data_IF_870737451015
#
_entry.id   IF_870737451015
#
_cell.length_a   1.000
_cell.length_b   1.000
_cell.length_c   1.000
_cell.angle_alpha   90.00
_cell.angle_beta   90.00
_cell.angle_gamma   90.00
#
_symmetry.space_group_name_H-M   'P 1'
#
loop_
_entity.id
_entity.type
_entity.pdbx_description
1 polymer ?
#
# COMPACT_ATOMS: atom_id res chain seq x y z
N UNK A 1 -40.43 14.72 26.99
CA UNK A 1 -39.88 13.39 26.80
C UNK A 1 -40.00 12.91 26.16
N UNK A 2 -39.55 12.59 25.26
CA UNK A 2 -40.23 11.51 24.18
C UNK A 2 -40.77 10.70 24.44
N UNK A 3 -41.03 10.00 24.38
CA UNK A 3 -41.86 8.37 24.21
C UNK A 3 -40.65 7.18 23.52
N UNK A 4 -39.81 6.70 24.46
CA UNK A 4 -38.39 5.93 24.37
C UNK A 4 -38.92 5.25 22.77
N UNK A 5 -37.89 5.59 22.04
CA UNK A 5 -37.87 4.29 20.47
C UNK A 5 -38.20 3.06 20.59
N UNK A 6 -37.15 2.81 21.32
CA UNK A 6 -37.28 0.93 21.97
C UNK A 6 -36.26 1.21 23.25
N UNK A 7 -35.84 -0.27 23.90
CA UNK A 7 -35.40 -0.41 24.89
C UNK A 7 -34.41 -1.77 24.08
N UNK A 8 -32.69 -1.69 24.74
CA UNK A 8 -31.67 -2.41 25.07
C UNK A 8 -31.43 -3.03 26.07
N UNK A 9 -30.86 -4.33 26.17
CA UNK A 9 -30.66 -5.00 27.47
C UNK A 9 -29.24 -5.33 27.25
N UNK A 10 -28.61 -4.85 28.00
CA UNK A 10 -27.04 -5.03 28.34
C UNK A 10 -26.81 -5.72 29.43
N UNK A 11 -26.32 -6.79 29.90
CA UNK A 11 -25.63 -7.21 31.42
C UNK A 11 -27.05 -7.65 31.87
N UNK A 12 -28.40 -7.86 31.58
CA UNK A 12 -29.63 -8.13 32.31
C UNK A 12 -30.80 -6.40 32.94
N UNK A 13 -29.37 -4.85 32.44
CA UNK A 13 -30.20 -4.09 33.00
C UNK A 13 -31.29 -3.78 31.48
N UNK A 14 -31.86 -3.49 31.27
CA UNK A 14 -32.90 -2.32 30.38
C UNK A 14 -32.33 -1.12 30.25
N UNK A 15 -32.34 -0.40 29.34
CA UNK A 15 -31.47 1.49 29.25
C UNK A 15 -32.77 1.74 27.69
N UNK A 16 -33.27 2.72 27.90
CA UNK A 16 -33.77 3.23 26.63
C UNK A 16 -32.88 3.57 25.30
N UNK A 17 -33.09 3.36 24.21
CA UNK A 17 -32.59 3.52 22.96
C UNK A 17 -32.09 4.97 23.36
N UNK A 18 -31.27 5.71 22.41
CA UNK A 18 -30.59 6.67 22.36
C UNK A 18 -30.90 7.95 21.21
N UNK A 19 -31.56 8.57 21.63
CA UNK A 19 -31.98 9.55 20.41
C UNK A 19 -30.71 10.20 19.54
N UNK A 20 -29.60 10.02 20.55
CA UNK A 20 -28.53 10.90 19.74
C UNK A 20 -27.79 9.51 18.53
N UNK A 21 -27.08 10.19 17.53
CA UNK A 21 -26.45 9.00 16.71
C UNK A 21 -25.09 7.89 17.14
N UNK A 22 -24.46 9.29 17.86
CA UNK A 22 -23.15 8.67 18.69
C UNK A 22 -23.31 7.29 19.79
N UNK A 23 -24.46 7.61 20.59
CA UNK A 23 -24.75 6.68 21.72
C UNK A 23 -25.08 5.48 20.82
N UNK A 24 -26.14 5.62 19.29
CA UNK A 24 -27.12 4.74 19.03
C UNK A 24 -26.00 3.96 18.39
N UNK A 25 -24.84 4.54 17.45
CA UNK A 25 -23.50 3.61 17.13
C UNK A 25 -22.78 3.14 17.36
N UNK A 26 -22.78 2.72 19.38
CA UNK A 26 -22.04 1.84 19.98
C UNK A 26 -22.84 1.05 20.37
N UNK A 27 -24.25 1.67 20.57
CA UNK A 27 -25.54 0.36 21.26
C UNK A 27 -25.67 -0.71 19.53
N UNK A 28 -25.98 -0.12 18.64
CA UNK A 28 -25.78 -1.30 17.33
C UNK A 28 -24.56 -1.87 16.69
N UNK A 29 -23.23 -1.50 17.26
CA UNK A 29 -22.00 -2.11 17.10
C UNK A 29 -21.74 -3.27 18.18
N UNK A 30 -22.23 -2.99 19.54
CA UNK A 30 -22.55 -4.29 20.68
C UNK A 30 -23.39 -4.90 20.20
N UNK A 31 -24.51 -4.46 19.55
CA UNK A 31 -25.46 -5.38 19.33
C UNK A 31 -25.39 -6.56 17.84
N UNK A 32 -24.21 -5.67 16.90
CA UNK A 32 -23.47 -6.46 16.02
C UNK A 32 -22.62 -7.33 16.54
N UNK A 33 -21.82 -7.24 17.64
CA UNK A 33 -21.51 -8.47 18.28
C UNK A 33 -22.26 -9.45 19.20
N UNK A 34 -23.53 -9.33 19.13
CA UNK A 34 -24.05 -10.32 19.76
C UNK A 34 -23.91 -9.56 21.67
N UNK A 35 -23.82 -8.65 21.95
CA UNK A 35 -23.39 -8.41 23.25
C UNK A 35 -24.59 -7.95 24.03
N UNK A 36 -25.74 -7.85 23.53
CA UNK A 36 -26.90 -6.73 23.45
C UNK A 36 -28.10 -7.13 23.46
N UNK A 37 -29.28 -7.35 23.35
CA UNK A 37 -30.67 -7.36 22.61
C UNK A 37 -31.69 -6.30 22.55
N UNK A 38 -32.18 -6.09 21.07
CA UNK A 38 -32.46 -4.71 20.98
C UNK A 38 -34.16 -4.94 20.83
N UNK A 39 -34.71 -4.23 21.71
CA UNK A 39 -36.60 -4.52 21.52
C UNK A 39 -36.88 -3.40 21.15
N UNK A 40 -37.34 -3.12 19.82
CA UNK A 40 -38.20 -1.58 19.39
C UNK A 40 -39.69 -1.84 19.57
N UNK A 41 -40.85 -2.57 20.72
CA UNK A 41 -41.80 -2.04 21.29
C UNK A 41 -42.78 -1.34 20.12
N UNK A 42 -42.83 -2.23 18.86
CA UNK A 42 -43.35 -1.48 17.67
C UNK A 42 -43.00 -0.21 16.81
N UNK A 43 -42.53 0.30 17.68
CA UNK A 43 -41.83 1.93 16.37
C UNK A 43 -40.61 1.84 16.01
N UNK A 44 -40.59 2.07 14.75
CA UNK A 44 -38.91 1.88 14.12
C UNK A 44 -37.96 2.77 14.50
N UNK A 45 -36.76 2.52 14.47
CA UNK A 45 -35.89 3.81 15.01
C UNK A 45 -35.56 4.68 13.35
N UNK A 46 -36.13 6.00 13.32
CA UNK A 46 -36.04 6.60 12.64
C UNK A 46 -35.11 6.77 11.35
N UNK A 47 -35.08 6.58 10.17
CA UNK A 47 -33.93 6.43 9.54
C UNK A 47 -32.95 7.34 9.21
N UNK A 48 -33.40 8.57 9.37
CA UNK A 48 -32.08 9.48 9.67
C UNK A 48 -31.38 9.41 10.43
N UNK A 49 -31.84 8.65 11.82
CA UNK A 49 -30.89 8.37 13.34
C UNK A 49 -30.10 7.39 12.82
N UNK A 50 -30.46 6.23 12.01
CA UNK A 50 -29.59 4.96 11.51
C UNK A 50 -28.76 5.04 10.45
N UNK A 51 -29.11 6.00 9.60
CA UNK A 51 -28.40 6.66 8.97
C UNK A 51 -26.52 7.06 9.47
N UNK A 52 -27.43 8.32 10.32
CA UNK A 52 -25.93 9.17 10.88
C UNK A 52 -24.89 8.24 11.89
N UNK A 53 -25.96 7.05 12.61
CA UNK A 53 -25.35 6.17 13.41
C UNK A 53 -24.03 5.22 12.68
N UNK A 54 -24.95 4.77 12.06
CA UNK A 54 -24.43 3.80 10.45
C UNK A 54 -23.24 4.44 9.88
N UNK A 55 -22.81 5.83 9.40
CA UNK A 55 -21.69 7.14 9.36
C UNK A 55 -20.48 6.77 9.98
N UNK A 56 -21.27 7.22 11.62
CA UNK A 56 -20.08 6.69 12.32
C UNK A 56 -19.32 5.80 12.91
N UNK A 57 -20.41 4.65 12.63
CA UNK A 57 -19.54 3.53 12.86
C UNK A 57 -18.53 3.10 11.80
N UNK A 58 -19.02 3.13 10.40
CA UNK A 58 -18.03 3.33 9.42
C UNK A 58 -17.38 4.14 9.27
N UNK A 59 -17.12 5.45 10.00
CA UNK A 59 -15.90 6.37 10.16
C UNK A 59 -14.70 5.15 11.26
N UNK A 60 -15.66 5.41 12.23
CA UNK A 60 -14.63 4.42 13.44
C UNK A 60 -14.08 3.09 12.94
N UNK A 61 -15.23 2.45 12.06
CA UNK A 61 -14.30 1.23 12.06
C UNK A 61 -12.65 1.60 10.47
N UNK A 62 -12.90 2.53 9.67
CA UNK A 62 -12.14 3.31 8.69
C UNK A 62 -10.74 3.27 8.99
N UNK A 63 -10.80 3.84 10.22
CA UNK A 63 -10.03 5.02 11.59
C UNK A 63 -9.50 3.77 12.15
N UNK A 64 -10.12 2.56 12.94
CA UNK A 64 -9.39 1.80 12.76
C UNK A 64 -8.13 1.13 12.49
N UNK A 65 -9.04 0.68 10.99
CA UNK A 65 -8.28 0.05 10.08
C UNK A 65 -6.87 0.81 9.48
N UNK A 66 -6.59 1.87 9.91
CA UNK A 66 -5.74 2.84 9.29
C UNK A 66 -4.55 1.81 10.37
N UNK A 67 -3.90 1.36 9.30
CA UNK A 67 -2.24 0.67 9.80
C UNK A 67 -1.37 1.44 9.33
N UNK A 68 -0.04 1.66 9.83
CA UNK A 68 0.92 2.05 9.76
C UNK A 68 1.40 1.51 8.18
N UNK A 69 1.50 0.45 7.70
CA UNK A 69 2.24 -0.42 5.97
C UNK A 69 1.19 0.68 5.51
N UNK A 70 0.37 1.12 5.55
CA UNK A 70 -0.71 2.05 4.68
C UNK A 70 -0.46 3.25 3.83
N UNK A 71 0.41 3.83 4.87
CA UNK A 71 1.21 5.20 4.20
C UNK A 71 2.66 4.67 3.39
N UNK A 72 2.94 3.63 3.99
CA UNK A 72 4.34 3.05 3.54
C UNK A 72 3.57 2.93 1.79
N UNK A 73 2.70 2.36 1.49
CA UNK A 73 2.43 1.43 0.42
C UNK A 73 1.89 2.84 -0.13
N UNK A 74 1.29 3.73 -0.35
CA UNK A 74 1.26 5.29 -0.98
C UNK A 74 2.09 5.78 -1.38
N UNK A 75 2.92 5.82 -0.53
CA UNK A 75 4.49 6.28 -0.36
C UNK A 75 5.67 5.69 -1.62
N UNK A 76 5.38 4.22 -1.72
CA UNK A 76 6.02 3.78 -2.71
C UNK A 76 5.34 3.64 -3.71
N UNK A 77 4.10 3.77 -4.38
CA UNK A 77 3.37 3.92 -5.07
C UNK A 77 3.68 5.83 -5.55
N UNK A 78 3.69 6.21 -5.10
CA UNK A 78 3.85 7.90 -5.49
C UNK A 78 5.47 7.41 -5.60
N UNK A 79 6.58 7.00 -5.25
CA UNK A 79 7.99 6.89 -5.46
C UNK A 79 8.26 6.24 -7.18
N UNK A 80 6.86 5.12 -7.33
CA UNK A 80 7.16 4.68 -8.60
C UNK A 80 6.15 5.28 -10.14
N UNK A 81 5.68 6.09 -9.23
CA UNK A 81 4.70 6.59 -10.28
C UNK A 81 5.88 8.27 -10.63
N UNK A 82 6.17 8.83 -9.41
CA UNK A 82 7.47 9.56 -9.73
C UNK A 82 8.51 9.37 -10.66
N UNK A 83 9.16 7.77 -10.21
CA UNK A 83 10.41 7.06 -11.40
C UNK A 83 9.56 6.95 -13.05
N UNK A 84 8.57 6.98 -12.82
CA UNK A 84 7.78 6.88 -14.12
C UNK A 84 7.66 8.01 -15.04
N UNK A 85 7.41 8.87 -14.50
CA UNK A 85 7.29 10.61 -14.65
C UNK A 85 8.64 10.82 -14.81
N UNK A 86 9.61 11.09 -14.34
CA UNK A 86 11.12 11.34 -14.23
C UNK A 86 11.67 10.63 -15.67
N UNK A 87 11.67 9.39 -16.18
CA UNK A 87 11.52 9.24 -17.49
C UNK A 87 11.04 9.60 -18.48
N UNK A 88 9.71 10.06 -18.51
CA UNK A 88 8.93 10.20 -19.56
C UNK A 88 9.51 11.67 -19.95
N UNK A 89 9.51 12.76 -18.55
CA UNK A 89 10.23 14.30 -19.01
C UNK A 89 11.91 13.93 -19.15
N UNK A 90 12.71 12.61 -19.09
CA UNK A 90 13.77 12.85 -19.41
C UNK A 90 13.81 12.83 -21.35
N UNK A 91 12.95 11.77 -21.40
CA UNK A 91 13.02 11.48 -22.81
C UNK A 91 12.56 12.73 -23.75
N UNK A 92 11.67 13.23 -22.84
CA UNK A 92 10.94 14.59 -23.57
C UNK A 92 12.05 15.60 -24.01
N UNK A 93 12.87 16.15 -22.41
CA UNK A 93 14.26 16.98 -22.69
C UNK A 93 15.48 16.62 -23.96
N UNK A 94 14.94 15.50 -23.52
CA UNK A 94 16.31 14.52 -24.56
C UNK A 94 16.23 15.13 -26.09
N UNK A 95 14.63 15.07 -26.61
CA UNK A 95 14.60 14.74 -27.63
C UNK A 95 14.02 16.00 -27.87
N UNK A 96 13.33 16.89 -27.32
CA UNK A 96 13.18 18.37 -27.60
C UNK A 96 14.22 18.99 -27.39
N UNK A 97 15.48 18.69 -26.81
CA UNK A 97 17.03 19.32 -26.78
C UNK A 97 17.38 19.49 -28.38
N UNK A 98 17.59 17.92 -28.84
CA UNK A 98 17.85 17.67 -30.34
C UNK A 98 17.09 18.12 -31.40
N UNK A 99 15.58 18.42 -31.56
CA UNK A 99 15.04 19.08 -32.57
C UNK A 99 14.92 20.52 -32.18
N UNK A 100 15.39 21.08 -31.55
CA UNK A 100 15.61 22.51 -31.65
C UNK A 100 16.80 23.17 -31.80
N UNK A 101 18.13 22.18 -31.59
CA UNK A 101 19.30 22.26 -31.50
C UNK A 101 20.25 22.08 -32.60
N UNK A 102 19.81 20.78 -33.24
CA UNK A 102 19.72 19.85 -34.24
C UNK A 102 21.29 19.07 -33.54
N UNK A 103 21.63 19.46 -32.16
CA UNK A 103 22.97 18.64 -31.55
C UNK A 103 22.66 16.77 -32.13
N UNK A 104 23.68 16.32 -31.73
CA UNK A 104 22.81 14.80 -31.27
C UNK A 104 22.55 14.54 -29.93
N UNK A 105 21.78 13.39 -29.63
CA UNK A 105 21.04 13.19 -28.74
C UNK A 105 22.41 12.92 -27.32
N UNK A 106 22.11 13.53 -26.53
CA UNK A 106 22.68 13.50 -25.22
C UNK A 106 21.82 13.36 -23.78
N UNK A 107 22.84 12.61 -23.07
CA UNK A 107 22.41 12.17 -21.68
C UNK A 107 21.61 13.37 -21.04
N UNK A 108 20.04 13.24 -20.33
CA UNK A 108 19.24 14.21 -19.67
C UNK A 108 20.66 15.10 -18.90
N UNK A 109 21.45 14.32 -18.45
CA UNK A 109 22.08 14.85 -17.15
C UNK A 109 23.10 15.69 -17.60
N UNK A 110 23.65 15.67 -18.88
CA UNK A 110 24.35 16.65 -19.56
C UNK A 110 23.53 17.24 -19.98
N UNK A 111 22.85 18.01 -20.87
CA UNK A 111 21.68 18.87 -20.79
C UNK A 111 21.19 19.75 -19.75
N UNK A 112 20.97 19.20 -18.25
CA UNK A 112 20.80 19.73 -17.50
C UNK A 112 22.11 20.38 -16.67
N UNK A 113 23.43 20.44 -17.30
CA UNK A 113 24.46 21.45 -16.81
C UNK A 113 24.36 22.55 -17.68
N UNK A 114 23.70 22.41 -18.98
CA UNK A 114 24.07 23.34 -19.60
C UNK A 114 23.53 24.74 -19.41
N UNK A 115 24.17 25.58 -19.58
CA UNK A 115 23.91 27.21 -18.76
C UNK A 115 22.38 28.25 -19.86
N UNK A 116 22.67 27.37 -20.90
CA UNK A 116 21.48 28.11 -21.87
C UNK A 116 20.43 26.91 -22.51
N UNK A 117 19.46 27.01 -21.95
CA UNK A 117 18.55 26.14 -23.07
C UNK A 117 17.79 27.37 -23.28
N UNK A 118 16.75 27.08 -24.25
CA UNK A 118 15.70 27.66 -24.77
C UNK A 118 14.56 27.97 -23.65
N UNK A 119 14.19 28.95 -24.03
CA UNK A 119 13.36 29.34 -23.15
C UNK A 119 12.29 28.69 -22.42
N UNK A 120 11.58 27.70 -23.04
CA UNK A 120 9.97 26.89 -22.98
C UNK A 120 11.00 25.52 -22.01
N UNK A 121 12.12 25.31 -22.02
CA UNK A 121 12.80 24.00 -21.44
C UNK A 121 13.49 24.33 -20.62
N UNK A 122 13.63 25.63 -19.89
CA UNK A 122 13.48 25.99 -18.44
C UNK A 122 12.28 25.26 -17.55
N UNK A 123 11.03 25.08 -18.16
CA UNK A 123 10.13 25.29 -17.49
C UNK A 123 9.86 23.48 -17.40
N UNK A 124 10.52 22.51 -17.97
CA UNK A 124 10.73 21.59 -18.10
C UNK A 124 11.84 20.56 -17.45
N UNK A 125 13.33 21.25 -17.28
CA UNK A 125 14.22 21.29 -16.56
C UNK A 125 13.69 21.66 -14.99
N UNK A 126 13.11 22.59 -14.61
CA UNK A 126 12.45 23.01 -13.36
C UNK A 126 11.44 21.73 -12.56
N UNK A 127 10.52 21.08 -13.69
CA UNK A 127 10.03 19.80 -13.24
C UNK A 127 10.37 18.92 -12.94
N UNK A 128 11.56 18.17 -14.09
CA UNK A 128 12.68 17.29 -13.70
C UNK A 128 13.29 17.72 -11.80
N UNK A 129 13.84 18.25 -12.25
CA UNK A 129 14.64 18.56 -11.14
C UNK A 129 13.35 18.56 -9.79
N UNK A 130 12.10 18.99 -9.75
CA UNK A 130 11.06 19.61 -9.09
C UNK A 130 10.86 17.27 -7.97
N UNK A 131 10.84 16.91 -9.43
CA UNK A 131 10.40 15.37 -9.27
C UNK A 131 11.51 14.14 -8.87
N UNK A 132 13.08 14.77 -9.25
CA UNK A 132 14.28 14.16 -8.59
C UNK A 132 14.01 14.86 -6.88
N UNK A 133 14.17 15.85 -6.61
CA UNK A 133 13.65 16.20 -5.23
C UNK A 133 13.26 15.06 -4.61
N UNK A 134 11.52 15.45 -5.40
CA UNK A 134 10.91 14.32 -4.64
C UNK A 134 11.07 12.85 -4.25
N UNK A 135 11.71 12.27 -5.47
CA UNK A 135 12.24 10.84 -5.80
C UNK A 135 12.77 10.77 -4.43
N UNK A 136 14.05 11.44 -3.93
CA UNK A 136 15.00 11.80 -2.99
C UNK A 136 14.29 11.60 -1.49
N UNK A 137 13.32 12.38 -1.65
CA UNK A 137 12.47 12.77 -0.21
C UNK A 137 11.60 11.65 0.18
N UNK A 138 10.67 10.80 -0.64
CA UNK A 138 10.21 9.66 -0.65
C UNK A 138 11.03 8.60 -0.29
N UNK A 139 11.95 8.00 -1.20
CA UNK A 139 13.00 7.62 -0.42
C UNK A 139 13.71 7.30 0.94
N UNK A 140 13.79 8.65 1.19
CA UNK A 140 14.43 8.62 2.80
C UNK A 140 13.40 8.79 3.65
N UNK A 141 12.37 8.73 3.50
CA UNK A 141 10.90 8.59 4.10
C UNK A 141 10.80 7.43 4.17
N UNK A 142 10.98 6.60 3.52
CA UNK A 142 10.90 5.01 3.50
C UNK A 142 12.07 4.35 4.12
N UNK A 143 13.11 4.81 3.96
CA UNK A 143 14.42 4.28 4.87
C UNK A 143 14.27 4.32 6.32
N UNK A 144 13.33 5.51 6.76
CA UNK A 144 13.36 6.11 8.29
C UNK A 144 11.89 5.63 8.61
N UNK A 145 11.13 5.23 8.00
CA UNK A 145 9.78 4.70 8.85
C UNK A 145 9.79 2.97 8.55
N UNK A 146 10.15 2.85 7.57
CA UNK A 146 9.99 1.13 6.91
C UNK A 146 10.33 0.34 8.05
N UNK A 147 11.70 0.25 8.25
CA UNK A 147 12.37 -0.80 9.41
C UNK A 147 10.91 -0.48 11.06
N UNK A 148 10.45 0.61 11.15
CA UNK A 148 9.91 1.09 12.30
C UNK A 148 8.18 -0.12 12.12
N UNK A 149 8.25 -0.40 10.97
CA UNK A 149 6.73 -1.01 10.69
C UNK A 149 6.86 -2.73 10.52
N UNK A 150 7.74 -3.02 9.65
CA UNK A 150 8.46 -4.52 9.25
C UNK A 150 10.23 -4.45 9.58
N UNK A 151 10.43 -4.98 10.42
CA UNK A 151 12.04 -4.57 10.41
C UNK A 151 12.62 -5.43 9.76
N UNK A 152 12.50 -7.03 9.85
CA UNK A 152 12.76 -7.90 9.70
C UNK A 152 12.23 -8.12 8.24
N UNK A 153 11.50 -7.73 7.54
CA UNK A 153 11.50 -7.97 5.81
C UNK A 153 12.41 -6.91 5.41
N UNK A 154 12.52 -5.91 5.95
CA UNK A 154 13.47 -4.77 5.48
C UNK A 154 14.56 -4.90 5.68
N UNK A 155 15.43 -6.12 6.11
CA UNK A 155 16.41 -6.44 6.63
C UNK A 155 16.91 -7.67 5.41
N UNK A 156 15.77 -8.56 5.18
CA UNK A 156 16.04 -9.25 4.19
C UNK A 156 15.79 -9.32 2.74
N UNK A 157 14.81 -8.09 2.51
CA UNK A 157 14.60 -7.41 1.11
C UNK A 157 15.35 -6.34 0.72
N UNK A 158 15.55 -5.17 1.87
CA UNK A 158 15.87 -4.04 1.94
C UNK A 158 14.60 -3.37 1.45
N UNK A 159 14.70 -1.95 2.04
CA UNK A 159 13.56 -1.18 2.13
C UNK A 159 12.57 -0.60 1.09
N UNK A 160 12.79 -0.64 -0.21
CA UNK A 160 12.47 -0.34 -1.28
C UNK A 160 11.44 -2.01 -1.77
N UNK A 161 12.17 -2.80 -1.98
CA UNK A 161 11.59 -3.85 -2.02
C UNK A 161 10.76 -4.85 -0.70
N UNK A 162 10.88 -4.28 0.23
CA UNK A 162 10.37 -4.98 1.11
C UNK A 162 8.89 -4.36 1.08
N UNK A 163 8.37 -2.54 1.26
CA UNK A 163 7.78 -2.00 1.13
C UNK A 163 6.72 -2.32 -0.18
N UNK A 164 7.38 -2.79 -1.55
CA UNK A 164 6.73 -3.06 -2.61
C UNK A 164 5.62 -4.09 -2.50
N UNK A 165 6.70 -5.21 -1.68
CA UNK A 165 6.41 -6.62 -1.88
C UNK A 165 4.86 -6.63 -0.66
N UNK A 166 4.90 -5.94 0.30
CA UNK A 166 3.55 -5.30 1.30
C UNK A 166 2.28 -4.74 -0.01
N UNK A 167 2.93 -3.34 -0.59
CA UNK A 167 1.96 -3.08 -1.45
C UNK A 167 1.54 -3.83 -2.64
N UNK A 168 2.09 -4.86 -3.30
CA UNK A 168 1.28 -6.10 -3.81
C UNK A 168 0.66 -6.69 -3.46
N UNK A 169 0.97 -7.28 -2.04
CA UNK A 169 -0.48 -7.88 -1.09
C UNK A 169 -1.60 -7.00 -0.96
N UNK A 170 -1.48 -5.68 -0.76
CA UNK A 170 -2.49 -4.67 -0.08
C UNK A 170 -2.41 -4.68 1.46
N UNK A 171 -1.41 -5.25 2.29
CA UNK A 171 -1.02 -4.97 3.58
C UNK A 171 -0.28 -6.08 3.84
N UNK A 172 0.38 -5.35 5.33
CA UNK A 172 0.91 -6.69 5.66
C UNK A 172 0.50 -7.70 6.69
N UNK A 173 -0.80 -7.64 7.02
CA UNK A 173 -1.70 -8.71 7.24
C UNK A 173 -1.97 -9.50 6.10
N UNK A 174 -2.77 -9.02 4.63
CA UNK A 174 -2.55 -9.74 3.81
C UNK A 174 -1.16 -10.84 3.55
N UNK A 175 -0.14 -10.20 3.74
CA UNK A 175 1.26 -10.50 3.31
C UNK A 175 1.64 -11.84 4.15
N UNK A 176 1.28 -11.47 5.49
CA UNK A 176 1.10 -12.53 6.43
C UNK A 176 0.77 -13.53 6.33
N UNK A 177 0.11 -13.64 5.66
CA UNK A 177 -1.40 -14.73 5.42
C UNK A 177 -0.53 -15.42 4.01
N UNK A 178 -0.31 -15.12 3.62
CA UNK A 178 0.03 -15.06 1.62
C UNK A 178 1.40 -16.61 2.35
N UNK A 179 1.36 -18.23 1.64
CA UNK A 179 2.27 -18.92 1.25
C UNK A 179 3.42 -18.20 0.42
N UNK A 180 4.35 -19.27 0.64
CA UNK A 180 5.88 -18.53 0.03
C UNK A 180 5.59 -18.69 -1.64
N UNK A 181 5.09 -19.86 -2.10
CA UNK A 181 4.53 -19.79 -3.77
C UNK A 181 4.20 -18.44 -3.97
N UNK A 182 3.16 -17.98 -3.15
CA UNK A 182 2.01 -16.71 -3.26
C UNK A 182 3.56 -15.41 -3.28
N UNK A 183 4.20 -15.41 -2.82
CA UNK A 183 5.00 -14.49 -2.34
C UNK A 183 6.38 -14.14 -3.33
N UNK A 184 6.58 -15.68 -3.81
CA UNK A 184 7.91 -15.47 -4.91
C UNK A 184 7.07 -15.11 -6.14
N UNK A 185 5.73 -14.89 -6.42
CA UNK A 185 5.56 -14.48 -8.27
C UNK A 185 4.44 -13.00 -7.71
N UNK A 186 4.14 -12.70 -6.49
CA UNK A 186 3.47 -11.05 -6.33
C UNK A 186 4.77 -10.30 -7.47
N UNK A 187 3.73 -9.58 -8.42
CA UNK A 187 4.14 -8.90 -9.71
C UNK A 187 4.34 -9.42 -10.59
N UNK A 188 4.17 -11.16 -10.84
CA UNK A 188 4.09 -11.90 -12.26
C UNK A 188 2.67 -12.24 -12.53
N UNK A 189 1.91 -11.60 -11.78
CA UNK A 189 0.18 -12.16 -12.44
C UNK A 189 -0.03 -12.44 -13.68
N UNK A 190 0.43 -11.34 -14.76
CA UNK A 190 0.08 -11.21 -16.14
C UNK A 190 0.44 -12.83 -16.26
N UNK A 191 1.88 -13.20 -16.34
CA UNK A 191 2.81 -13.96 -16.55
C UNK A 191 2.19 -15.37 -16.30
N UNK A 192 1.45 -15.46 -14.91
CA UNK A 192 1.34 -16.77 -14.46
C UNK A 192 -0.36 -17.20 -14.76
N UNK A 193 -1.16 -15.69 -14.81
CA UNK A 193 -2.81 -16.20 -15.63
C UNK A 193 -2.52 -16.79 -16.92
N UNK A 194 -1.43 -16.29 -17.26
CA UNK A 194 -1.21 -17.02 -18.84
C UNK A 194 -0.71 -17.96 -18.98
N UNK A 195 0.29 -18.80 -17.85
CA UNK A 195 0.41 -20.19 -18.06
C UNK A 195 -0.97 -20.79 -17.37
N UNK A 196 -1.83 -20.39 -16.61
CA UNK A 196 -2.84 -20.97 -16.51
C UNK A 196 -4.10 -21.16 -17.52
N UNK A 197 -4.48 -19.98 -18.31
CA UNK A 197 -4.91 -20.12 -19.47
C UNK A 197 -4.54 -20.98 -20.45
N UNK A 198 -3.06 -20.74 -20.97
CA UNK A 198 -2.53 -21.27 -22.27
C UNK A 198 -1.27 -22.43 -22.11
N UNK A 199 -0.93 -22.99 -20.78
CA UNK A 199 0.03 -23.75 -20.32
C UNK A 199 1.65 -23.49 -20.90
N UNK A 200 1.50 -21.98 -20.78
CA UNK A 200 3.00 -21.17 -21.36
C UNK A 200 3.92 -21.44 -20.18
N UNK A 201 5.39 -21.47 -20.02
CA UNK A 201 6.11 -21.88 -19.02
C UNK A 201 5.56 -20.81 -18.32
N UNK A 202 5.72 -21.40 -16.72
CA UNK A 202 5.28 -20.09 -14.93
C UNK A 202 6.20 -19.54 -15.41
N UNK A 203 6.26 -18.25 -14.59
CA UNK A 203 7.42 -17.56 -13.81
C UNK A 203 7.96 -18.08 -12.97
N UNK A 204 9.29 -17.54 -12.50
CA UNK A 204 9.79 -17.94 -11.70
C UNK A 204 9.97 -17.32 -10.71
N UNK A 205 9.99 -16.09 -10.52
CA UNK A 205 9.86 -14.59 -9.61
C UNK A 205 9.16 -13.98 -10.38
N UNK A 206 8.41 -12.88 -9.21
CA UNK A 206 7.77 -11.70 -9.45
C UNK A 206 8.73 -10.78 -9.17
N UNK A 207 8.61 -9.81 -8.20
CA UNK A 207 9.29 -8.57 -7.85
C UNK A 207 10.48 -8.57 -6.97
N UNK A 208 10.68 -9.84 -6.27
CA UNK A 208 11.50 -10.54 -5.99
C UNK A 208 12.90 -11.10 -6.90
N UNK A 209 12.78 -10.54 -7.92
CA UNK A 209 13.34 -10.53 -8.94
C UNK A 209 14.65 -9.25 -8.67
N UNK A 210 14.24 -8.22 -8.21
CA UNK A 210 15.09 -6.82 -7.87
C UNK A 210 15.98 -7.73 -7.09
N UNK A 211 15.76 -8.34 -6.30
CA UNK A 211 16.77 -8.15 -5.00
C UNK A 211 18.04 -8.69 -5.58
N UNK A 212 19.06 -7.90 -5.12
CA UNK A 212 20.46 -8.20 -5.94
C UNK A 212 21.05 -9.91 -5.55
N UNK A 213 20.83 -10.41 -4.64
CA UNK A 213 21.13 -12.02 -4.70
C UNK A 213 20.26 -12.66 -5.97
N UNK A 214 19.26 -12.73 -6.49
CA UNK A 214 18.70 -12.88 -7.54
C UNK A 214 19.19 -12.60 -9.09
N UNK A 215 18.95 -11.22 -8.58
CA UNK A 215 19.19 -10.36 -9.89
C UNK A 215 21.08 -11.05 -10.79
N UNK A 216 21.56 -10.86 -9.77
CA UNK A 216 23.34 -11.68 -9.82
C UNK A 216 23.35 -13.09 -9.72
N UNK A 217 22.51 -14.36 -9.13
CA UNK A 217 22.23 -15.31 -9.67
C UNK A 217 22.72 -15.57 -11.24
N UNK A 218 22.99 -17.06 -11.54
CA UNK A 218 23.25 -17.69 -12.69
C UNK A 218 22.02 -17.86 -13.09
N UNK A 219 21.29 -18.09 -14.36
CA UNK A 219 19.86 -17.99 -14.92
C UNK A 219 19.61 -19.46 -14.61
N UNK A 220 20.01 -20.65 -14.21
CA UNK A 220 19.63 -21.38 -13.90
C UNK A 220 18.94 -21.69 -12.46
N UNK A 221 19.74 -20.81 -11.36
CA UNK A 221 19.33 -21.14 -10.09
C UNK A 221 18.51 -19.56 -9.59
N UNK A 222 18.60 -18.32 -10.53
CA UNK A 222 17.38 -17.37 -10.11
C UNK A 222 16.15 -17.64 -9.41
N UNK A 223 15.94 -18.82 -10.12
CA UNK A 223 13.90 -19.16 -9.38
C UNK A 223 14.52 -19.95 -8.15
N UNK A 224 15.47 -20.86 -7.69
CA UNK A 224 15.90 -21.53 -6.77
C UNK A 224 16.75 -20.18 -5.37
N UNK A 225 16.53 -19.55 -5.82
CA UNK A 225 17.14 -18.11 -4.99
C UNK A 225 16.00 -17.69 -4.49
N UNK A 226 15.27 -16.71 -5.27
CA UNK A 226 13.81 -16.57 -5.02
C UNK A 226 12.99 -17.32 -4.38
N UNK A 227 12.53 -18.44 -4.61
CA UNK A 227 11.98 -19.51 -3.78
C UNK A 227 13.02 -19.22 -2.54
N UNK A 228 14.15 -19.70 -1.77
CA UNK A 228 14.57 -19.31 -0.51
C UNK A 228 13.87 -17.65 -0.22
N UNK A 229 14.34 -17.37 -0.91
CA UNK A 229 14.06 -15.26 -0.47
C UNK A 229 12.27 -15.29 -0.28
N UNK A 230 11.57 -15.69 -0.74
CA UNK A 230 10.26 -15.92 -0.34
C UNK A 230 9.62 -16.76 0.96
N UNK A 231 10.11 -17.77 0.63
CA UNK A 231 10.43 -18.69 2.36
C UNK A 231 10.68 -17.75 2.99
N UNK A 232 12.09 -17.01 3.71
CA UNK A 232 12.36 -15.98 4.33
C UNK A 232 11.40 -15.27 4.73
N UNK A 233 10.99 -14.58 3.57
CA UNK A 233 9.77 -13.17 3.43
C UNK A 233 8.58 -13.65 4.71
N UNK A 234 8.53 -15.00 3.82
CA UNK A 234 6.54 -15.38 4.67
C UNK A 234 6.94 -15.55 6.29
N UNK A 235 8.30 -15.95 6.33
CA UNK A 235 8.14 -16.23 8.24
C UNK A 235 8.47 -14.78 8.47
N UNK A 236 9.82 -13.98 7.99
CA UNK A 236 9.13 -12.22 8.59
C UNK A 236 8.00 -11.57 8.95
N UNK A 237 6.75 -12.03 7.55
CA UNK A 237 5.79 -11.26 7.52
C UNK A 237 5.22 -11.64 8.29
N UNK A 238 5.33 -12.87 8.87
CA UNK A 238 4.40 -13.36 10.39
C UNK A 238 4.46 -13.03 11.25
N UNK A 239 6.25 -13.14 11.30
CA UNK A 239 6.55 -12.56 12.38
C UNK A 239 6.40 -11.13 13.04
N UNK A 240 6.40 -10.47 11.91
CA UNK A 240 6.27 -9.33 12.51
C UNK A 240 4.54 -8.67 12.29
N UNK A 241 3.47 -9.36 11.47
CA UNK A 241 2.24 -9.31 12.15
C UNK A 241 1.57 -9.84 13.07
N UNK A 242 1.88 -11.02 13.33
CA UNK A 242 1.31 -11.88 15.00
C UNK A 242 2.52 -12.33 15.77
N UNK A 243 3.56 -11.97 15.72
CA UNK A 243 4.70 -12.16 16.46
C UNK A 243 4.07 -11.08 17.98
N UNK A 244 3.97 -11.73 18.98
CA UNK A 244 4.09 -10.72 20.32
C UNK A 244 5.01 -9.56 20.11
N UNK A 245 4.36 -8.31 20.22
CA UNK A 245 4.94 -7.06 20.29
C UNK A 245 5.31 -7.24 22.14
N UNK A 246 6.55 -7.61 22.29
CA UNK A 246 7.05 -7.89 23.67
C UNK A 246 7.44 -6.49 23.93
N UNK A 247 6.59 -6.24 25.28
CA UNK A 247 6.66 -4.99 26.00
C UNK A 247 7.83 -4.33 25.93
#
# INVERSE_FOLDING_TARGET
MGTPIGTYIRSGKASELPDEANELASVLEEHSDSLIEINLESEGIPLSLIRDASIIQARSKIKSQLTPDKDLIQSIEALDEAHETINVVSERLTAWYTQVTGEPRMQVGEILELETLPSRMGILKDFYMSNKTLIAELSRYLDQESPKVFPNLVKILGTQLAVRIVAAAGSLFRLARMPASTIQLLGAEKALFRHLSDGSPPPKHGLLYQHPSVKQAVRKDKGRVSRKLAAKAAIASRIEYYGDKNE
#
